data_IF_710424467990
#
_entry.id   IF_710424467990
#
_cell.length_a   1.000
_cell.length_b   1.000
_cell.length_c   1.000
_cell.angle_alpha   90.00
_cell.angle_beta   90.00
_cell.angle_gamma   90.00
#
_symmetry.space_group_name_H-M   'P 1'
#
loop_
_entity.id
_entity.type
_entity.pdbx_description
1 polymer ?
#
# COMPACT_ATOMS: atom_id res chain seq x y z
N UNK A 1 12.63 -16.55 -12.21
CA UNK A 1 13.00 -15.15 -11.48
C UNK A 1 13.21 -15.76 -10.12
N UNK A 2 14.46 -15.62 -9.76
CA UNK A 2 14.72 -15.32 -8.24
C UNK A 2 14.21 -14.12 -7.69
N UNK A 3 12.99 -13.97 -7.08
CA UNK A 3 12.56 -12.62 -6.07
C UNK A 3 13.43 -12.76 -5.08
N UNK A 4 14.16 -11.82 -4.88
CA UNK A 4 15.72 -11.19 -4.27
C UNK A 4 14.88 -10.40 -3.10
N UNK A 5 15.18 -10.66 -1.46
CA UNK A 5 14.90 -9.94 -0.66
C UNK A 5 15.58 -8.57 -1.30
N UNK A 6 14.74 -7.50 -0.52
CA UNK A 6 15.03 -6.37 -1.09
C UNK A 6 15.01 -5.22 0.06
N UNK A 7 16.19 -4.06 0.33
CA UNK A 7 16.21 -3.43 1.23
C UNK A 7 16.13 -1.89 1.26
N UNK A 8 15.75 -0.91 2.23
CA UNK A 8 15.85 0.12 2.07
C UNK A 8 16.62 0.51 0.45
N UNK A 9 16.25 1.35 -0.42
CA UNK A 9 16.70 2.15 -1.39
C UNK A 9 16.62 3.25 -1.59
N UNK A 10 17.23 3.98 -2.76
CA UNK A 10 16.83 5.04 -2.55
C UNK A 10 15.59 5.68 -2.78
N UNK A 11 15.27 6.60 -1.98
CA UNK A 11 13.76 7.48 -2.36
C UNK A 11 13.94 7.76 -3.53
N UNK A 12 12.51 7.55 -4.18
CA UNK A 12 12.52 8.30 -5.52
C UNK A 12 12.04 9.73 -5.86
N UNK A 13 12.28 10.31 -7.14
CA UNK A 13 11.49 11.58 -7.29
C UNK A 13 10.50 11.94 -7.43
N UNK A 14 9.82 12.97 -6.82
CA UNK A 14 8.93 13.60 -6.95
C UNK A 14 7.89 13.34 -8.37
N UNK A 15 8.43 13.43 -9.30
CA UNK A 15 8.00 12.97 -10.63
C UNK A 15 7.78 11.18 -11.17
N UNK A 16 9.06 10.68 -10.18
CA UNK A 16 8.22 8.98 -10.81
C UNK A 16 7.33 9.20 -9.27
N UNK A 17 7.30 9.55 -8.32
CA UNK A 17 6.35 9.40 -7.22
C UNK A 17 4.82 9.97 -7.84
N UNK A 18 4.70 10.83 -8.74
CA UNK A 18 3.73 11.16 -9.57
C UNK A 18 2.86 10.34 -10.80
N UNK A 19 4.35 9.47 -11.67
CA UNK A 19 3.86 8.43 -12.36
C UNK A 19 3.05 7.47 -11.82
N UNK A 20 4.13 6.77 -10.27
CA UNK A 20 3.49 5.61 -9.71
C UNK A 20 1.99 6.03 -9.08
N UNK A 21 1.67 7.15 -8.81
CA UNK A 21 0.39 7.54 -8.09
C UNK A 21 -0.48 7.67 -9.47
N UNK A 22 -0.42 8.11 -10.75
CA UNK A 22 -1.08 7.80 -11.99
C UNK A 22 -1.50 6.48 -12.43
N UNK A 23 -0.63 5.78 -12.43
CA UNK A 23 -0.27 4.07 -12.74
C UNK A 23 -1.53 3.20 -12.02
N UNK A 24 -1.17 3.75 -10.11
CA UNK A 24 -1.74 3.29 -9.60
C UNK A 24 -3.58 3.36 -9.78
N UNK A 25 -3.71 4.55 -9.48
CA UNK A 25 -4.99 5.30 -10.26
C UNK A 25 -5.81 4.32 -11.32
N UNK A 26 -4.95 4.27 -12.22
CA UNK A 26 -5.47 3.60 -13.60
C UNK A 26 -5.87 1.96 -13.00
N UNK A 27 -4.83 1.45 -12.58
CA UNK A 27 -5.32 0.00 -12.03
C UNK A 27 -6.30 -0.40 -11.30
N UNK A 28 -6.36 0.66 -10.41
CA UNK A 28 -7.47 0.63 -9.10
C UNK A 28 -7.04 0.40 -8.40
N UNK A 29 -7.85 -0.30 -6.97
CA UNK A 29 -7.64 -0.90 -5.96
C UNK A 29 -6.28 -0.66 -5.12
N UNK A 30 -6.23 -1.04 -3.45
CA UNK A 30 -5.29 -0.92 -2.77
C UNK A 30 -4.73 -1.98 -1.91
N UNK A 31 -3.48 -2.80 -1.46
CA UNK A 31 -3.30 -3.48 -0.40
C UNK A 31 -3.65 -2.96 1.07
N UNK A 32 -4.57 -3.87 1.55
CA UNK A 32 -5.28 -3.15 3.05
C UNK A 32 -4.38 -4.55 4.16
N UNK A 33 -3.41 -3.89 4.69
CA UNK A 33 -2.52 -4.86 5.66
C UNK A 33 -3.54 -4.80 6.94
N UNK A 34 -4.43 -5.89 7.43
CA UNK A 34 -4.71 -5.83 8.48
C UNK A 34 -4.04 -6.68 9.47
N UNK A 35 -3.11 -5.97 10.20
CA UNK A 35 -1.95 -6.35 11.30
C UNK A 35 -2.55 -6.48 12.56
N UNK A 36 -2.94 -7.45 13.05
CA UNK A 36 -3.94 -8.14 14.34
C UNK A 36 -2.85 -9.08 15.30
N UNK A 37 -2.58 -8.16 16.42
CA UNK A 37 -2.06 -8.62 17.70
C UNK A 37 -2.45 -9.89 18.62
N UNK A 38 -2.32 -10.81 18.41
CA UNK A 38 -3.00 -12.56 19.15
C UNK A 38 -2.81 -12.24 20.53
N UNK A 39 -2.16 -11.76 21.48
CA UNK A 39 -2.14 -11.51 22.69
C UNK A 39 -3.04 -11.21 23.52
N UNK A 40 -3.05 -11.75 24.56
CA UNK A 40 -4.55 -11.92 25.63
C UNK A 40 -4.45 -10.35 25.79
N UNK A 41 -3.37 -8.96 25.80
CA UNK A 41 -3.76 -7.66 25.96
C UNK A 41 -4.42 -7.27 25.01
N UNK A 42 -4.78 -7.57 23.85
CA UNK A 42 -5.16 -7.03 22.77
C UNK A 42 -6.96 -7.97 23.13
N UNK A 43 -6.60 -9.20 22.90
CA UNK A 43 -7.79 -9.99 23.30
C UNK A 43 -9.45 -9.34 22.56
N UNK A 44 -9.08 -9.83 20.98
CA UNK A 44 -10.30 -9.12 20.23
C UNK A 44 -11.50 -9.10 20.97
N UNK A 45 -12.05 -8.15 21.77
CA UNK A 45 -13.60 -8.26 22.47
C UNK A 45 -14.60 -8.12 21.55
N UNK A 46 -15.72 -7.68 21.73
CA UNK A 46 -17.04 -7.31 21.04
C UNK A 46 -16.60 -6.48 20.47
N UNK A 47 -15.64 -5.44 20.81
CA UNK A 47 -15.41 -3.75 20.26
C UNK A 47 -14.82 -4.20 19.51
N UNK A 48 -13.60 -4.42 19.57
CA UNK A 48 -12.50 -5.29 18.30
C UNK A 48 -12.98 -5.71 17.21
N UNK A 49 -14.02 -6.54 17.48
CA UNK A 49 -14.67 -7.32 15.88
C UNK A 49 -15.68 -6.55 15.59
N UNK A 50 -16.34 -5.22 16.28
CA UNK A 50 -17.27 -4.41 15.77
C UNK A 50 -16.38 -3.27 14.75
N UNK A 51 -15.44 -2.68 15.39
CA UNK A 51 -14.91 -1.90 14.85
C UNK A 51 -13.98 -2.53 13.90
N UNK A 52 -13.02 -3.59 13.34
CA UNK A 52 -13.07 -4.75 12.32
C UNK A 52 -13.86 -4.49 11.03
N UNK A 53 -15.52 -5.04 12.08
CA UNK A 53 -16.61 -5.57 11.03
C UNK A 53 -16.65 -3.75 10.68
N UNK A 54 -16.62 -2.74 11.05
CA UNK A 54 -16.99 -1.21 10.50
C UNK A 54 -15.85 -0.50 9.50
N UNK A 55 -14.39 -1.39 9.90
CA UNK A 55 -13.40 -1.12 8.70
C UNK A 55 -13.84 -1.78 7.24
N UNK A 56 -14.33 -3.13 7.38
CA UNK A 56 -14.23 -4.29 6.37
C UNK A 56 -15.32 -3.95 5.38
N UNK A 57 -16.66 -3.07 6.58
CA UNK A 57 -17.90 -2.74 5.57
C UNK A 57 -17.54 -1.18 5.33
N UNK A 58 -17.01 0.00 5.47
CA UNK A 58 -16.97 1.18 5.24
C UNK A 58 -15.44 1.61 4.79
N UNK A 59 -14.22 0.92 5.09
CA UNK A 59 -13.23 1.96 4.36
C UNK A 59 -12.91 0.65 2.92
N UNK A 60 -13.16 -1.07 3.10
CA UNK A 60 -12.72 -1.69 2.34
C UNK A 60 -13.46 -1.72 0.67
N UNK A 61 -12.72 -1.70 -0.38
CA UNK A 61 -13.39 -1.35 -1.64
C UNK A 61 -13.37 -2.12 -2.78
N UNK A 62 -14.34 -2.92 -3.40
CA UNK A 62 -13.90 -3.45 -4.75
C UNK A 62 -12.72 -3.52 -5.41
N UNK A 63 -12.05 -4.15 -5.53
CA UNK A 63 -10.73 -4.02 -6.18
C UNK A 63 -9.38 -4.21 -5.08
N UNK A 64 -9.61 -3.97 -3.89
CA UNK A 64 -8.59 -3.88 -2.35
C UNK A 64 -7.81 -5.62 -2.58
N UNK A 65 -7.13 -5.72 -2.11
CA UNK A 65 -5.77 -7.05 -1.99
C UNK A 65 -5.92 -6.74 0.01
N UNK A 66 -6.49 -7.71 0.54
CA UNK A 66 -6.78 -7.93 1.97
C UNK A 66 -5.48 -8.56 2.58
N UNK A 67 -4.66 -8.27 3.21
CA UNK A 67 -3.40 -9.14 3.90
C UNK A 67 -3.81 -8.82 4.84
N UNK A 68 -3.64 -10.12 5.76
CA UNK A 68 -4.73 -10.46 7.35
C UNK A 68 -2.91 -11.23 8.06
N UNK A 69 -2.35 -10.13 8.53
CA UNK A 69 -1.44 -10.65 9.32
C UNK A 69 -1.07 -10.28 10.97
N UNK A 70 -1.77 -11.55 11.27
CA UNK A 70 -1.51 -11.68 12.85
C UNK A 70 -0.16 -11.90 13.43
N UNK A 71 0.50 -11.11 14.93
CA UNK A 71 1.56 -11.38 15.33
C UNK A 71 1.44 -11.02 16.66
N UNK A 72 2.27 -11.25 17.33
CA UNK A 72 3.03 -11.62 18.33
C UNK A 72 4.12 -11.50 18.84
N UNK A 73 5.07 -12.35 19.62
CA UNK A 73 6.70 -12.35 19.48
C UNK A 73 7.58 -12.07 18.35
N UNK A 74 6.85 -12.44 17.08
CA UNK A 74 6.70 -11.99 15.56
C UNK A 74 5.37 -12.43 14.90
N UNK A 75 5.71 -12.28 13.35
CA UNK A 75 4.41 -12.01 12.46
C UNK A 75 4.25 -14.00 12.24
N UNK A 76 3.23 -13.86 12.76
CA UNK A 76 2.61 -15.60 12.95
C UNK A 76 2.34 -15.63 11.41
N UNK A 77 2.94 -16.02 10.47
CA UNK A 77 2.57 -16.20 9.01
C UNK A 77 3.05 -18.07 8.86
N UNK A 78 1.71 -18.58 8.11
CA UNK A 78 1.70 -20.19 7.85
C UNK A 78 2.92 -20.41 6.22
N UNK A 79 2.07 -21.12 6.25
CA UNK A 79 3.63 -21.55 4.91
C UNK A 79 3.70 -20.72 4.04
N UNK A 80 4.98 -19.72 4.01
CA UNK A 80 4.51 -18.41 3.27
C UNK A 80 6.49 -18.72 2.34
N UNK A 81 6.20 -18.45 1.33
CA UNK A 81 7.95 -18.09 0.70
C UNK A 81 7.89 -16.79 0.62
N UNK A 82 8.94 -16.10 1.94
CA UNK A 82 9.38 -14.86 2.16
C UNK A 82 9.55 -13.96 0.72
N UNK A 83 10.09 -14.57 -0.19
CA UNK A 83 10.39 -13.34 -1.50
C UNK A 83 9.19 -13.34 -2.02
N UNK A 84 8.05 -14.15 -2.70
CA UNK A 84 7.07 -14.37 -3.42
C UNK A 84 5.72 -13.45 -2.61
N UNK A 85 5.27 -14.01 -1.66
CA UNK A 85 3.90 -13.73 -0.72
C UNK A 85 4.37 -13.14 0.68
N UNK A 86 5.22 -11.77 1.12
CA UNK A 86 5.64 -12.15 2.41
C UNK A 86 5.39 -12.14 3.05
N UNK A 87 3.66 -11.70 3.46
CA UNK A 87 2.49 -11.53 4.33
C UNK A 87 1.75 -12.27 3.88
N UNK A 88 2.32 -13.21 3.20
CA UNK A 88 0.86 -14.43 3.06
C UNK A 88 -0.05 -14.13 1.62
N UNK A 89 -1.23 -14.84 1.51
CA UNK A 89 -1.93 -14.80 0.39
C UNK A 89 -3.14 -13.93 0.95
N UNK A 90 -2.97 -12.54 -0.47
CA UNK A 90 -4.35 -12.13 0.21
C UNK A 90 -5.73 -12.33 -0.50
N UNK A 91 -6.06 -12.05 0.60
CA UNK A 91 -8.11 -11.80 0.20
C UNK A 91 -8.23 -10.71 -1.00
N UNK A 92 -8.81 -11.32 -2.52
CA UNK A 92 -9.25 -10.31 -3.13
C UNK A 92 -10.43 -9.93 -3.20
N UNK A 93 -11.04 -8.60 -2.59
CA UNK A 93 -12.26 -7.94 -2.23
C UNK A 93 -13.20 -7.29 -3.84
N UNK A 94 -13.92 -8.36 -3.89
CA UNK A 94 -14.72 -8.30 -5.35
C UNK A 94 -16.09 -7.89 -5.26
N UNK A 95 -16.68 -8.02 -4.37
CA UNK A 95 -17.69 -6.73 -4.06
C UNK A 95 -18.26 -6.84 -2.99
N UNK A 96 -18.72 -5.86 -2.33
CA UNK A 96 -19.26 -5.04 -0.87
C UNK A 96 -20.61 -5.98 -0.99
N UNK A 97 -20.86 -6.86 -0.46
CA UNK A 97 -21.78 -7.50 0.34
C UNK A 97 -21.87 -8.83 1.19
N UNK A 98 -23.12 -8.81 2.41
CA UNK A 98 -23.02 -9.38 3.66
C UNK A 98 -21.72 -10.86 3.47
N UNK A 99 -21.96 -11.41 2.81
CA UNK A 99 -21.31 -12.49 2.44
C UNK A 99 -20.00 -12.76 2.17
N UNK A 100 -19.41 -12.01 1.67
CA UNK A 100 -17.89 -11.44 1.31
C UNK A 100 -17.03 -10.27 2.59
N UNK A 101 -18.06 -9.97 3.19
CA UNK A 101 -17.68 -9.29 4.74
C UNK A 101 -18.00 -10.23 5.18
N UNK A 102 -18.65 -11.30 5.56
CA UNK A 102 -19.00 -12.69 6.57
C UNK A 102 -17.17 -13.57 6.46
N UNK A 103 -17.00 -13.63 5.02
CA UNK A 103 -16.36 -14.51 5.03
C UNK A 103 -14.58 -13.93 4.88
N UNK A 104 -15.11 -12.55 5.02
CA UNK A 104 -13.57 -11.80 5.26
C UNK A 104 -13.13 -12.06 6.84
N UNK A 105 -14.31 -12.09 7.43
CA UNK A 105 -14.43 -11.17 8.94
C UNK A 105 -14.17 -12.78 9.36
N UNK A 106 -14.71 -14.16 9.10
CA UNK A 106 -14.62 -15.17 9.54
C UNK A 106 -12.75 -15.90 9.19
N UNK A 107 -12.18 -14.83 8.40
CA UNK A 107 -10.49 -15.44 7.81
C UNK A 107 -9.49 -14.57 9.13
N UNK A 108 -10.27 -13.78 9.71
CA UNK A 108 -9.66 -13.16 10.55
C UNK A 108 -9.13 -13.59 12.00
N UNK A 109 -8.16 -14.06 12.73
CA UNK A 109 -8.28 -14.52 14.35
C UNK A 109 -8.40 -13.83 14.99
N UNK A 110 -9.48 -13.36 15.36
CA UNK A 110 -10.56 -12.63 16.43
C UNK A 110 -10.28 -13.63 17.88
N UNK A 111 -9.74 -13.91 17.96
CA UNK A 111 -9.45 -15.09 19.45
C UNK A 111 -8.04 -15.16 19.46
N UNK A 112 -7.80 -14.24 20.93
CA UNK A 112 -6.31 -14.55 21.52
C UNK A 112 -6.07 -16.00 22.09
N UNK A 113 -4.81 -15.99 21.36
CA UNK A 113 -4.42 -17.88 21.91
C UNK A 113 -3.48 -17.45 22.45
N UNK A 114 -3.55 -18.83 23.55
CA UNK A 114 -2.68 -18.34 25.11
C UNK A 114 -1.65 -19.30 24.81
N UNK A 115 -0.96 -19.49 23.42
CA UNK A 115 0.11 -19.97 23.04
C UNK A 115 1.07 -18.66 22.69
N UNK A 116 0.57 -17.88 22.62
CA UNK A 116 1.03 -16.30 22.32
C UNK A 116 1.14 -15.68 23.38
N UNK A 117 2.46 -15.37 23.76
CA UNK A 117 2.85 -13.92 25.43
C UNK A 117 3.67 -13.36 25.11
N UNK A 118 3.57 -12.27 24.60
CA UNK A 118 4.27 -11.30 25.04
C UNK A 118 4.01 -10.47 23.22
N UNK A 119 4.16 -9.12 23.25
CA UNK A 119 4.28 -8.57 21.97
C UNK A 119 5.41 -8.46 21.47
N UNK A 120 6.33 -8.22 20.12
CA UNK A 120 7.30 -7.50 20.21
C UNK A 120 6.73 -6.36 18.98
N UNK A 121 6.21 -5.63 18.84
CA UNK A 121 5.89 -4.45 18.27
C UNK A 121 6.59 -4.08 17.01
N UNK A 122 8.15 -3.81 17.67
CA UNK A 122 9.43 -3.30 16.49
C UNK A 122 9.27 -4.25 15.31
N UNK A 123 9.30 -5.81 15.55
CA UNK A 123 9.34 -6.75 14.77
C UNK A 123 8.15 -6.91 13.98
N UNK A 124 7.52 -6.55 14.36
CA UNK A 124 5.69 -6.61 13.52
C UNK A 124 6.18 -5.74 12.56
N UNK A 125 6.56 -4.60 12.99
CA UNK A 125 6.64 -2.98 12.02
C UNK A 125 7.85 -3.45 11.20
N UNK A 126 9.16 -3.80 11.67
CA UNK A 126 10.23 -4.40 10.76
C UNK A 126 9.58 -5.38 9.66
N UNK A 127 8.93 -6.34 9.86
CA UNK A 127 8.27 -7.50 9.21
C UNK A 127 7.55 -7.16 8.05
N UNK A 128 6.65 -6.60 8.46
CA UNK A 128 5.19 -5.83 8.10
C UNK A 128 6.15 -4.78 7.02
N UNK A 129 6.81 -3.78 7.04
CA UNK A 129 7.60 -2.45 6.69
C UNK A 129 7.99 -3.31 5.17
N UNK A 130 8.75 -4.70 5.26
CA UNK A 130 9.65 -4.92 4.62
C UNK A 130 8.87 -6.00 3.94
N UNK A 131 8.10 -6.45 3.90
CA UNK A 131 6.78 -7.56 3.36
C UNK A 131 5.92 -6.27 2.60
N UNK A 132 5.37 -5.60 2.55
CA UNK A 132 4.87 -4.41 2.20
C UNK A 132 5.54 -3.70 0.49
N UNK A 133 6.94 -3.22 1.02
CA UNK A 133 7.77 -3.03 0.10
C UNK A 133 8.23 -4.03 -1.04
N UNK A 134 8.88 -5.49 -0.31
CA UNK A 134 8.62 -6.18 -1.57
C UNK A 134 7.32 -6.54 -2.42
N UNK A 135 6.09 -6.90 -2.07
CA UNK A 135 5.14 -6.84 -2.74
C UNK A 135 4.79 -5.70 -3.81
N UNK A 136 5.35 -4.65 -3.59
CA UNK A 136 5.28 -3.52 -4.69
C UNK A 136 6.93 -3.88 -5.53
N UNK A 137 8.14 -3.83 -5.18
CA UNK A 137 9.20 -4.61 -5.69
C UNK A 137 9.19 -5.82 -6.66
N UNK A 138 8.17 -6.79 -6.06
CA UNK A 138 7.74 -7.84 -7.07
C UNK A 138 6.74 -7.44 -8.24
N UNK A 139 6.23 -6.46 -8.10
CA UNK A 139 4.95 -5.88 -9.14
C UNK A 139 5.99 -5.09 -10.22
N UNK A 140 6.99 -4.57 -9.36
CA UNK A 140 8.27 -3.98 -10.41
C UNK A 140 8.61 -4.67 -11.68
N UNK A 141 8.92 -5.51 -10.32
CA UNK A 141 9.99 -6.73 -11.61
C UNK A 141 9.09 -7.59 -12.57
N UNK A 142 7.43 -7.84 -11.92
CA UNK A 142 6.69 -8.41 -13.09
C UNK A 142 6.17 -7.82 -13.93
N UNK A 143 6.45 -6.21 -14.24
CA UNK A 143 4.98 -5.44 -14.87
C UNK A 143 3.96 -5.07 -14.76
N UNK A 144 3.80 -5.30 -13.29
CA UNK A 144 2.71 -4.95 -12.85
C UNK A 144 2.28 -3.93 -12.55
N UNK A 145 0.46 -3.31 -12.37
CA UNK A 145 0.52 -2.15 -11.29
C UNK A 145 1.20 -1.69 -10.25
N UNK A 146 1.48 -1.57 -9.46
CA UNK A 146 2.50 -0.73 -7.92
C UNK A 146 1.08 0.06 -7.50
N UNK A 147 0.70 -0.77 -6.26
CA UNK A 147 -0.73 0.01 -5.68
C UNK A 147 -0.47 0.66 -4.59
N UNK A 148 -0.93 1.70 -3.18
CA UNK A 148 -1.46 1.61 -2.44
C UNK A 148 -0.93 0.79 -1.88
N UNK A 149 -0.91 1.42 -0.23
CA UNK A 149 -1.07 0.41 0.93
C UNK A 149 -1.29 0.77 1.66
N UNK A 150 -2.02 0.35 2.99
CA UNK A 150 -3.07 0.88 3.89
C UNK A 150 -2.54 0.13 4.86
N UNK A 151 -1.77 0.20 6.07
CA UNK A 151 -1.50 -0.61 7.19
C UNK A 151 -2.71 -0.45 7.85
N UNK A 152 -3.54 -1.63 8.78
CA UNK A 152 -4.63 -1.20 9.66
C UNK A 152 -3.90 -1.77 11.26
N UNK A 153 -3.24 -1.36 12.32
CA UNK A 153 -3.25 -1.87 13.25
C UNK A 153 -3.93 -2.00 14.02
N UNK A 154 -4.03 -3.14 14.95
CA UNK A 154 -5.04 -3.26 15.71
C UNK A 154 -4.10 -4.21 17.39
N UNK A 155 -3.31 -3.41 18.11
CA UNK A 155 -2.64 -3.47 19.40
C UNK A 155 -3.13 -2.41 19.78
N UNK A 156 -2.56 -2.71 21.58
CA UNK A 156 -2.38 -1.71 22.44
C UNK A 156 -1.10 -1.25 22.07
N UNK A 157 -0.08 -1.97 21.71
CA UNK A 157 1.52 -1.65 21.99
C UNK A 157 1.64 -0.52 21.05
N UNK A 158 2.72 0.24 22.09
CA UNK A 158 2.52 1.28 21.22
C UNK A 158 3.72 1.37 19.70
N UNK A 159 3.05 2.25 18.46
CA UNK A 159 3.64 1.79 17.00
C UNK A 159 4.77 3.13 17.15
N UNK A 160 5.39 3.10 16.34
CA UNK A 160 6.54 4.24 15.80
C UNK A 160 7.26 4.46 16.97
N UNK A 161 7.76 3.75 18.50
CA UNK A 161 8.60 4.06 19.09
C UNK A 161 10.19 4.73 18.42
N UNK A 162 11.07 4.82 19.02
CA UNK A 162 12.55 4.75 18.84
C UNK A 162 13.35 3.77 18.87
N UNK A 163 14.32 3.73 18.37
CA UNK A 163 15.46 2.60 18.17
C UNK A 163 15.72 1.76 20.08
N UNK A 164 15.96 0.67 20.60
CA UNK A 164 16.08 -0.03 21.29
C UNK A 164 14.32 0.63 22.35
N UNK A 165 13.97 -0.40 22.01
CA UNK A 165 12.36 -0.38 23.44
C UNK A 165 12.17 -0.91 24.51
N UNK A 166 12.41 0.15 24.96
CA UNK A 166 12.25 -0.27 26.89
C UNK A 166 11.50 -1.00 27.28
N UNK A 167 11.78 -1.56 28.36
CA UNK A 167 10.07 -2.16 29.58
C UNK A 167 9.50 -1.23 29.58
N UNK A 168 9.75 0.26 30.11
CA UNK A 168 9.10 1.18 30.96
C UNK A 168 8.07 1.49 29.42
N UNK A 169 8.57 1.35 28.29
CA UNK A 169 7.23 2.33 26.79
C UNK A 169 6.76 0.74 26.70
N UNK A 170 7.84 -0.29 26.41
CA UNK A 170 6.73 -1.28 26.35
C UNK A 170 7.02 -2.51 27.12
N UNK A 171 5.96 -3.13 28.28
CA UNK A 171 6.70 -4.28 29.07
C UNK A 171 7.05 -5.25 28.63
N UNK A 172 5.74 -5.72 27.25
CA UNK A 172 5.72 -6.87 26.47
C UNK A 172 6.78 -7.42 25.83
N UNK A 173 7.44 -6.65 24.93
CA UNK A 173 8.31 -6.92 24.19
C UNK A 173 9.51 -8.45 24.56
N UNK A 174 10.04 -9.51 24.08
CA UNK A 174 10.45 -10.60 24.79
C UNK A 174 11.89 -9.75 25.69
N UNK A 175 12.50 -10.25 25.92
CA UNK A 175 13.76 -10.13 26.60
C UNK A 175 15.07 -9.86 26.11
N UNK A 176 14.79 -11.23 24.86
CA UNK A 176 15.98 -11.68 24.14
C UNK A 176 15.43 -11.01 22.43
N UNK A 177 14.57 -9.92 22.55
CA UNK A 177 14.47 -9.54 21.40
C UNK A 177 15.42 -8.17 20.56
N UNK A 178 16.15 -8.64 19.39
CA UNK A 178 17.53 -7.91 19.11
C UNK A 178 16.84 -6.18 19.14
N UNK A 179 15.39 -5.99 18.80
CA UNK A 179 14.95 -4.47 19.08
C UNK A 179 14.96 -3.79 20.40
N UNK A 180 15.68 -4.44 21.67
CA UNK A 180 15.38 -3.73 22.38
C UNK A 180 16.82 -2.76 22.45
N UNK A 181 17.48 -3.25 21.44
CA UNK A 181 18.96 -2.44 21.77
C UNK A 181 18.92 -1.71 20.24
N UNK A 182 19.00 -0.56 20.89
CA UNK A 182 18.76 0.83 19.64
C UNK A 182 19.68 0.65 18.23
N UNK A 183 21.78 0.06 18.75
CA UNK A 183 21.85 0.28 17.44
C UNK A 183 22.53 -1.00 17.02
N UNK A 184 21.34 -2.64 17.03
CA UNK A 184 21.26 -3.30 16.75
C UNK A 184 20.75 -3.53 15.02
N UNK A 185 21.00 -4.41 14.18
CA UNK A 185 21.16 -4.73 12.46
C UNK A 185 19.72 -4.22 12.42
N UNK A 186 18.78 -4.98 13.38
CA UNK A 186 16.97 -4.96 13.79
C UNK A 186 16.67 -3.51 13.55
N UNK A 187 17.12 -3.05 14.47
CA UNK A 187 16.83 -1.87 14.94
C UNK A 187 17.18 -0.40 14.41
N UNK A 188 18.46 -0.81 13.71
CA UNK A 188 19.08 0.30 12.50
C UNK A 188 17.51 0.08 11.03
N UNK A 189 17.26 -1.29 10.55
CA UNK A 189 16.99 -1.65 9.70
C UNK A 189 15.73 -0.96 9.38
N UNK A 190 15.19 -1.42 10.87
CA UNK A 190 13.65 -0.63 10.95
C UNK A 190 13.34 0.53 11.02
N UNK A 191 14.50 1.68 11.33
CA UNK A 191 14.32 3.15 11.49
C UNK A 191 14.51 3.40 10.04
N UNK A 192 15.48 2.85 9.11
CA UNK A 192 15.60 3.29 7.58
C UNK A 192 14.46 3.00 7.04
N UNK A 193 13.23 1.56 7.08
CA UNK A 193 12.27 1.63 6.69
C UNK A 193 11.25 2.44 6.94
N UNK A 194 11.03 2.73 8.35
CA UNK A 194 10.11 4.05 8.65
C UNK A 194 10.38 5.42 8.21
N UNK A 195 12.01 6.00 7.65
CA UNK A 195 11.95 6.74 7.11
C UNK A 195 12.14 6.94 5.79
N UNK A 196 12.24 5.83 4.99
CA UNK A 196 12.05 5.81 3.48
C UNK A 196 10.57 5.85 2.90
N UNK A 197 9.99 4.96 3.66
CA UNK A 197 8.38 4.45 3.36
C UNK A 197 7.96 5.69 3.74
N UNK A 198 6.94 6.17 2.56
CA UNK A 198 6.14 7.46 2.56
C UNK A 198 4.70 7.41 3.47
N UNK A 199 4.49 7.37 5.06
CA UNK A 199 4.03 6.92 5.71
C UNK A 199 3.03 7.89 6.14
N UNK A 200 1.96 7.92 5.89
CA UNK A 200 0.86 8.86 6.52
C UNK A 200 -0.09 8.39 7.66
N UNK A 201 -0.11 8.88 8.56
CA UNK A 201 -0.68 8.13 10.15
C UNK A 201 -2.39 8.99 9.88
N UNK A 202 -3.44 8.09 10.40
CA UNK A 202 -4.86 8.40 10.97
C UNK A 202 -4.76 7.73 12.31
N UNK A 203 -4.70 7.81 13.08
CA UNK A 203 -5.03 7.22 14.52
C UNK A 203 -6.71 7.66 14.99
N UNK A 204 -7.22 6.97 15.77
CA UNK A 204 -8.60 7.09 16.66
C UNK A 204 -7.95 6.37 17.87
N UNK A 205 -8.31 7.31 18.93
CA UNK A 205 -8.23 7.01 20.37
C UNK A 205 -9.79 6.41 20.73
N UNK A 206 -10.11 5.59 21.02
CA UNK A 206 -11.01 4.51 21.49
C UNK A 206 -11.45 4.40 22.86
N UNK A 207 -12.27 4.67 23.80
CA UNK A 207 -12.27 4.40 25.25
C UNK A 207 -13.57 3.37 25.11
N UNK A 208 -13.41 2.07 25.75
CA UNK A 208 -14.66 0.98 25.87
C UNK A 208 -15.17 1.07 27.04
N UNK A 209 -15.98 0.69 27.25
CA UNK A 209 -16.95 0.64 28.08
C UNK A 209 -16.54 0.26 29.31
N UNK A 210 -15.62 -0.27 29.41
CA UNK A 210 -14.18 -0.43 30.79
C UNK A 210 -13.40 0.71 31.12
N UNK A 211 -13.73 1.30 30.28
CA UNK A 211 -12.53 2.97 30.70
C UNK A 211 -11.40 2.82 29.76
N UNK A 212 -11.47 1.44 28.96
CA UNK A 212 -9.78 1.55 28.26
C UNK A 212 -9.53 2.22 27.37
N UNK A 213 -8.48 2.31 27.35
CA UNK A 213 -8.43 3.39 25.54
C UNK A 213 -7.58 2.88 24.68
N UNK A 214 -7.69 2.12 23.88
CA UNK A 214 -7.42 1.72 23.09
C UNK A 214 -6.98 2.43 21.25
N UNK A 215 -5.93 2.23 20.81
CA UNK A 215 -5.55 3.34 19.40
C UNK A 215 -5.47 2.74 18.06
N UNK A 216 -6.98 2.42 17.25
CA UNK A 216 -7.23 2.40 16.05
C UNK A 216 -6.38 2.77 15.43
N UNK A 217 -5.32 2.35 14.35
CA UNK A 217 -4.01 3.71 13.75
C UNK A 217 -4.19 2.80 12.21
N UNK A 218 -4.44 3.62 11.74
CA UNK A 218 -4.27 3.31 9.96
C UNK A 218 -3.06 4.07 9.36
N UNK A 219 -2.07 3.63 8.46
CA UNK A 219 -0.88 3.94 8.24
C UNK A 219 -1.36 4.05 6.93
N UNK A 220 -1.01 5.10 6.01
CA UNK A 220 -1.15 4.81 4.36
C UNK A 220 0.11 5.10 4.29
N UNK A 221 0.24 4.12 2.74
CA UNK A 221 1.72 4.76 1.89
C UNK A 221 1.20 4.35 0.76
N UNK A 222 1.92 5.52 -0.09
CA UNK A 222 1.34 5.88 -1.13
C UNK A 222 2.44 4.92 -2.10
N UNK A 223 2.01 4.60 -3.24
CA UNK A 223 2.57 3.75 -3.82
C UNK A 223 3.91 4.06 -4.28
N UNK A 224 4.74 2.92 -3.82
CA UNK A 224 6.13 3.54 -4.00
C UNK A 224 6.94 2.09 -4.25
N UNK A 225 8.43 1.71 -4.11
CA UNK A 225 9.17 0.92 -4.83
C UNK A 225 10.44 1.52 -4.34
N UNK A 226 11.21 0.70 -3.58
CA UNK A 226 12.67 0.94 -3.58
C UNK A 226 13.70 1.28 -5.04
N UNK A 227 14.54 2.34 -5.48
CA UNK A 227 14.81 2.33 -6.37
C UNK A 227 16.32 1.87 -6.21
N UNK A 228 16.83 1.20 -7.18
CA UNK A 228 18.33 0.87 -7.57
C UNK A 228 18.91 1.47 -8.31
N UNK A 229 19.58 2.35 -8.59
CA UNK A 229 20.56 2.78 -10.09
C UNK A 229 21.73 2.06 -10.06
N UNK A 230 22.20 1.31 -11.41
CA UNK A 230 23.36 1.03 -11.82
C UNK A 230 24.14 2.15 -12.83
N UNK A 231 25.12 2.24 -12.03
CA UNK A 231 26.31 3.41 -12.75
C UNK A 231 26.13 2.49 -14.74
N UNK A 232 26.29 3.28 -15.92
CA UNK A 232 26.13 2.92 -16.68
C UNK A 232 27.60 3.73 -17.66
N UNK A 233 28.24 3.10 -18.70
CA UNK A 233 28.73 4.21 -20.00
C UNK A 233 28.59 5.68 -20.28
N UNK A 234 29.21 6.23 -20.05
CA UNK A 234 28.70 7.60 -20.59
C UNK A 234 28.64 8.15 -19.29
N UNK A 235 28.62 8.04 -17.54
CA UNK A 235 28.61 9.27 -17.01
C UNK A 235 26.88 9.26 -16.65
N UNK A 236 26.83 7.94 -17.05
CA UNK A 236 24.56 7.82 -17.09
C UNK A 236 24.67 6.79 -16.28
N UNK A 237 23.22 6.99 -15.18
CA UNK A 237 22.78 5.91 -14.50
C UNK A 237 21.39 4.96 -15.52
N UNK A 238 21.45 3.90 -14.77
CA UNK A 238 20.01 3.15 -15.28
C UNK A 238 19.78 2.80 -13.94
N UNK A 239 18.28 3.56 -14.00
CA UNK A 239 17.27 2.78 -12.51
C UNK A 239 15.92 2.25 -13.14
N UNK A 240 15.52 1.69 -12.27
CA UNK A 240 14.30 0.81 -12.83
C UNK A 240 12.56 1.16 -12.86
N UNK A 241 12.70 2.34 -12.34
CA UNK A 241 11.41 2.86 -12.09
C UNK A 241 11.20 3.61 -13.56
N UNK A 242 12.13 4.57 -14.18
CA UNK A 242 11.95 5.47 -15.15
C UNK A 242 11.23 4.15 -16.31
N UNK A 243 11.90 3.22 -16.62
CA UNK A 243 11.52 2.22 -17.78
C UNK A 243 10.22 1.72 -17.20
N UNK A 244 9.52 1.20 -16.38
CA UNK A 244 8.44 0.82 -15.66
C UNK A 244 7.22 1.92 -15.82
N UNK A 245 7.89 2.81 -15.70
CA UNK A 245 6.99 4.11 -15.72
C UNK A 245 6.66 4.00 -17.22
N UNK A 246 7.36 4.14 -18.44
CA UNK A 246 7.13 4.18 -19.52
C UNK A 246 6.29 3.49 -20.22
N UNK A 247 6.74 2.23 -19.51
CA UNK A 247 5.80 0.96 -20.30
C UNK A 247 4.46 0.93 -19.52
N UNK A 248 4.39 1.14 -18.33
CA UNK A 248 2.76 1.41 -18.09
C UNK A 248 1.94 2.51 -18.72
N UNK A 249 2.33 3.34 -18.49
CA UNK A 249 2.12 4.41 -19.43
C UNK A 249 1.86 5.06 -20.29
N UNK A 250 2.19 4.19 -21.63
CA UNK A 250 2.38 4.33 -23.05
C UNK A 250 0.92 4.39 -23.16
N UNK A 251 0.19 3.40 -23.04
CA UNK A 251 -1.16 3.02 -23.29
C UNK A 251 -2.04 4.11 -23.56
N UNK A 252 -2.15 4.25 -21.87
CA UNK A 252 -3.12 5.44 -21.51
C UNK A 252 -2.86 6.75 -22.24
N UNK A 253 -1.32 7.11 -22.44
CA UNK A 253 -1.33 8.33 -22.93
C UNK A 253 -1.11 8.31 -24.35
N UNK A 254 -1.51 7.18 -25.37
CA UNK A 254 -2.04 6.82 -26.41
C UNK A 254 -3.24 7.31 -26.72
N UNK A 255 -4.06 6.69 -26.13
CA UNK A 255 -5.04 6.77 -25.77
C UNK A 255 -5.84 8.19 -25.58
N UNK A 256 -5.30 8.76 -24.97
CA UNK A 256 -5.45 10.18 -24.26
C UNK A 256 -5.32 10.78 -25.42
N UNK A 257 -4.29 10.99 -26.55
CA UNK A 257 -3.90 11.39 -26.95
C UNK A 257 -4.64 11.88 -28.27
N UNK A 258 -5.06 10.10 -28.25
CA UNK A 258 -6.42 10.19 -29.65
C UNK A 258 -7.78 10.78 -29.28
N UNK A 259 -7.77 10.90 -28.22
CA UNK A 259 -9.36 11.27 -27.90
C UNK A 259 -9.26 12.95 -27.62
N UNK A 260 -7.83 13.65 -28.01
CA UNK A 260 -7.68 14.91 -27.81
C UNK A 260 -7.94 15.00 -28.90
N UNK A 261 -6.87 14.20 -29.80
CA UNK A 261 -7.06 15.04 -31.05
C UNK A 261 -8.37 14.86 -32.20
N UNK A 262 -9.27 13.96 -31.42
CA UNK A 262 -10.75 13.74 -32.33
C UNK A 262 -11.25 15.09 -31.89
N UNK A 263 -11.78 15.63 -30.16
CA UNK A 263 -12.20 15.95 -29.53
C UNK A 263 -12.17 18.13 -30.53
N UNK A 264 -10.12 18.13 -30.75
CA UNK A 264 -9.65 19.21 -31.31
C UNK A 264 -10.21 18.96 -32.53
N UNK A 265 -10.23 17.87 -33.74
CA UNK A 265 -10.94 17.85 -34.88
C UNK A 265 -12.02 17.98 -34.93
N UNK A 266 -13.27 17.83 -34.07
CA UNK A 266 -13.93 17.79 -34.23
C UNK A 266 -14.58 19.39 -33.75
N UNK A 267 -14.10 19.88 -32.70
CA UNK A 267 -14.22 21.84 -32.78
C UNK A 267 -14.14 22.41 -33.59
N UNK A 268 -12.90 21.96 -34.65
CA UNK A 268 -12.57 22.77 -35.76
C UNK A 268 -13.05 22.28 -36.98
N UNK A 269 -13.81 21.66 -36.86
CA UNK A 269 -14.65 20.90 -38.02
C UNK A 269 -16.18 22.11 -37.56
N UNK A 270 -16.67 22.02 -37.03
CA UNK A 270 -17.94 22.91 -36.17
C UNK A 270 -17.58 24.24 -36.29
N UNK A 271 -16.23 24.81 -36.41
CA UNK A 271 -15.91 26.29 -36.39
C UNK A 271 -15.94 26.97 -37.26
N UNK A 272 -15.22 25.23 -38.56
CA UNK A 272 -15.25 26.23 -39.88
C UNK A 272 -16.78 26.08 -40.38
N UNK A 273 -17.88 24.93 -40.02
CA UNK A 273 -18.86 24.86 -40.33
C UNK A 273 -19.58 26.43 -39.98
N UNK A 274 -19.42 27.00 -38.71
CA UNK A 274 -20.13 27.95 -38.53
C UNK A 274 -19.68 29.41 -39.49
N UNK A 275 -18.90 29.30 -39.82
CA UNK A 275 -18.03 30.54 -40.62
C UNK A 275 -19.45 30.91 -41.89
N UNK A 276 -19.11 31.53 -42.25
CA UNK A 276 -20.81 32.41 -43.05
C UNK A 276 -20.58 31.77 -44.14
N UNK A 277 -21.49 30.81 -45.30
CA UNK A 277 -20.84 30.20 -46.21
C UNK A 277 -20.80 31.71 -47.35
N UNK A 278 -20.29 32.34 -48.48
CA UNK A 278 -20.37 32.67 -49.53
C UNK A 278 -21.03 32.13 -50.50
N UNK A 279 -22.15 32.70 -51.01
CA UNK A 279 -22.56 32.64 -52.01
C UNK A 279 -22.18 32.67 -53.35
N UNK A 280 -20.99 32.17 -54.23
CA UNK A 280 -21.37 33.07 -55.64
C UNK A 280 -21.92 32.39 -56.66
N UNK A 281 -22.79 32.83 -57.27
CA UNK A 281 -23.94 33.05 -58.30
C UNK A 281 -23.43 33.14 -59.39
N UNK A 282 -23.07 32.63 -60.96
CA UNK A 282 -23.09 33.16 -62.12
C UNK A 282 -23.77 32.85 -62.84
N UNK A 283 -24.03 33.70 -63.42
CA UNK A 283 -25.36 34.14 -64.44
C UNK A 283 -24.71 33.79 -65.48
N UNK A 284 -25.00 33.00 -66.40
CA UNK A 284 -24.07 33.06 -68.01
C UNK A 284 -25.52 33.48 -68.98
N UNK A 285 -24.76 34.90 -69.48
CA UNK A 285 -26.04 35.91 -70.39
C UNK A 285 -25.74 34.56 -71.76
N UNK A 286 -26.98 34.45 -72.10
CA UNK A 286 -26.70 33.82 -73.54
C UNK A 286 -27.45 34.91 -74.26
N UNK A 287 -26.50 35.59 -75.37
CA UNK A 287 -26.71 36.05 -76.38
C UNK A 287 -27.68 35.27 -77.16
#
# INVERSE_FOLDING_TARGET
MTLTKISPGQQITPRQQFGLNLVSKLSGGRDVILAIDLTESVGLNNEGRIRLRQIVENSIKPGDYIYIVPFAQDVVLGAITPSVNPLGTPVRYIRRNQESIEDLLARIPLTSDSNYYGTDIQRAELRIYQGIAQINHNRLQKKQAIKPQSIVWLTDAPLFTEPGITSKVWIETPADSPLRIADSPESQERHAWMKILPIHKRSLSITTPENKLYTLAVYDIYPTVQEFCTPAPGNQETCLVNPYLRQQLWTPSLILLLILGSLFGSAFKLHRLHRKWELHIYIEEHE
#
